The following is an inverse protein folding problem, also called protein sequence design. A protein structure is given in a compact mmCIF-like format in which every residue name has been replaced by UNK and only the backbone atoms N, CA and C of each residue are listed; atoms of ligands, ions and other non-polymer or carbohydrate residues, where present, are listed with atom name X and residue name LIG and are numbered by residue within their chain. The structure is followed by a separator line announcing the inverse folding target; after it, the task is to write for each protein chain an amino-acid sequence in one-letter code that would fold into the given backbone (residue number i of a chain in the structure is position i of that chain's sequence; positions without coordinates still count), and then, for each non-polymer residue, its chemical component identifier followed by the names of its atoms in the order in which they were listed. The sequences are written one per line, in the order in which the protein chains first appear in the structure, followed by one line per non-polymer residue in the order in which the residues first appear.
data_IF_364599655428
#
_entry.id   IF_364599655428
#
_cell.length_a   1.000
_cell.length_b   1.000
_cell.length_c   1.000
_cell.angle_alpha   90.00
_cell.angle_beta   90.00
_cell.angle_gamma   90.00
#
_symmetry.space_group_name_H-M   'P 1'
#
loop_
_entity.id
_entity.type
_entity.pdbx_description
1 polymer ?
#
# COMPACT_ATOMS: atom_id res chain seq x y z
N UNK A 1 -15.44 9.86 7.06
CA UNK A 1 -15.66 9.07 5.67
C UNK A 1 -17.27 8.22 5.34
N UNK A 2 -17.41 8.85 3.95
CA UNK A 2 -18.83 7.38 4.15
C UNK A 2 -18.87 6.35 4.05
N UNK A 3 -19.65 5.32 4.95
CA UNK A 3 -20.04 3.95 5.23
C UNK A 3 -18.51 2.88 5.34
N UNK A 4 -18.74 2.73 6.43
CA UNK A 4 -17.73 1.50 7.00
C UNK A 4 -18.09 0.32 6.48
N UNK A 5 -17.90 -0.11 4.88
CA UNK A 5 -17.54 -1.64 4.58
C UNK A 5 -16.40 -2.26 6.10
N UNK A 6 -16.89 -3.43 6.27
CA UNK A 6 -16.17 -3.75 7.32
C UNK A 6 -15.16 -3.79 7.21
N UNK A 7 -14.21 -4.36 5.56
CA UNK A 7 -13.17 -4.31 4.74
C UNK A 7 -12.71 -5.95 5.39
N UNK A 8 -14.00 -6.45 5.31
CA UNK A 8 -13.90 -8.05 5.61
C UNK A 8 -13.41 -8.72 3.88
N UNK A 9 -12.05 -9.55 3.84
CA UNK A 9 -12.14 -10.49 3.13
C UNK A 9 -11.10 -12.21 4.02
N UNK A 10 -12.42 -13.10 4.42
CA UNK A 10 -11.82 -14.02 5.62
C UNK A 10 -10.87 -14.89 4.85
N UNK A 11 -10.26 -14.97 4.98
CA UNK A 11 -9.52 -16.54 4.38
C UNK A 11 -8.84 -17.90 6.12
N UNK A 12 -8.95 -18.97 5.57
CA UNK A 12 -8.33 -19.56 7.00
C UNK A 12 -7.13 -18.88 7.51
N UNK A 13 -5.97 -18.38 6.61
CA UNK A 13 -5.00 -17.66 7.32
C UNK A 13 -5.17 -16.38 8.41
N UNK A 14 -6.30 -15.59 7.48
CA UNK A 14 -6.49 -13.90 8.40
C UNK A 14 -8.34 -14.39 8.42
N UNK A 15 -9.22 -15.20 9.20
CA UNK A 15 -9.78 -14.86 10.05
C UNK A 15 -11.01 -13.39 10.07
N UNK A 16 -11.98 -12.74 9.95
CA UNK A 16 -12.35 -11.81 10.52
C UNK A 16 -13.35 -11.96 12.18
N UNK A 17 -12.17 -11.52 12.74
CA UNK A 17 -12.98 -11.46 14.09
C UNK A 17 -14.13 -10.93 14.22
N UNK A 18 -15.07 -11.65 14.98
CA UNK A 18 -16.28 -11.28 15.11
C UNK A 18 -16.70 -10.07 15.82
N UNK A 19 -17.44 -9.06 15.25
CA UNK A 19 -17.47 -7.55 15.77
C UNK A 19 -16.86 -6.54 15.17
N UNK A 20 -14.99 -7.32 14.39
CA UNK A 20 -14.44 -6.03 14.25
C UNK A 20 -14.34 -5.58 12.81
N UNK A 21 -13.96 -4.53 12.56
CA UNK A 21 -13.95 -3.97 11.40
C UNK A 21 -12.61 -3.52 11.03
N UNK A 22 -12.19 -3.25 9.87
CA UNK A 22 -10.87 -3.63 9.23
C UNK A 22 -10.80 -2.34 8.59
N UNK A 23 -11.65 -1.17 8.53
CA UNK A 23 -11.37 -0.06 8.04
C UNK A 23 -9.99 1.16 8.09
N UNK A 24 -9.56 1.90 7.45
CA UNK A 24 -8.39 2.61 7.32
C UNK A 24 -8.63 3.25 8.78
N UNK A 25 -6.91 3.01 9.37
CA UNK A 25 -6.45 3.33 10.59
C UNK A 25 -5.04 3.97 11.01
N UNK A 26 -4.49 4.84 11.39
CA UNK A 26 -2.56 5.40 11.39
C UNK A 26 -2.45 6.28 9.79
N UNK A 27 -0.99 6.30 9.80
CA UNK A 27 -0.78 7.01 8.75
C UNK A 27 -0.68 6.72 7.48
N UNK A 28 -0.52 5.06 7.57
CA UNK A 28 -0.90 4.45 6.10
C UNK A 28 -2.15 4.16 5.89
N UNK A 29 -3.34 4.51 6.92
CA UNK A 29 -4.45 4.18 6.68
C UNK A 29 -4.90 2.54 6.27
N UNK A 30 -4.11 1.68 6.87
CA UNK A 30 -3.89 0.31 6.88
C UNK A 30 -5.53 -0.08 7.09
N UNK A 31 -5.83 -0.86 5.96
CA UNK A 31 -7.22 -1.36 5.88
C UNK A 31 -7.24 -3.08 5.22
N UNK A 32 -8.37 -3.43 5.28
CA UNK A 32 -8.19 -5.54 5.06
C UNK A 32 -8.07 -6.22 6.36
N UNK A 33 -8.85 -7.13 6.60
CA UNK A 33 -8.40 -8.01 7.65
C UNK A 33 -6.80 -8.64 7.33
N UNK A 34 -6.70 -8.78 5.77
CA UNK A 34 -5.23 -9.79 6.12
C UNK A 34 -4.65 -8.80 6.37
N UNK A 35 -4.05 -7.70 6.12
CA UNK A 35 -3.19 -6.54 6.10
C UNK A 35 -2.91 -6.66 7.78
N UNK A 36 -4.19 -6.12 8.46
CA UNK A 36 -4.21 -6.10 9.81
C UNK A 36 -3.51 -7.61 10.66
N UNK A 37 -3.47 -8.72 9.92
CA UNK A 37 -3.16 -9.83 10.51
C UNK A 37 -1.77 -9.96 10.21
N UNK A 38 -1.41 -9.65 8.70
CA UNK A 38 0.08 -9.75 8.83
C UNK A 38 0.94 -8.72 9.49
N UNK A 39 0.39 -7.68 9.24
CA UNK A 39 0.93 -6.55 9.96
C UNK A 39 1.07 -6.83 11.63
N UNK A 40 0.30 -7.28 12.51
CA UNK A 40 0.09 -7.69 13.64
C UNK A 40 1.23 -9.05 14.11
N UNK A 41 1.38 -9.97 13.15
CA UNK A 41 2.32 -11.03 13.20
C UNK A 41 3.66 -10.03 13.27
N UNK A 42 3.79 -9.75 12.28
CA UNK A 42 4.97 -9.02 12.10
C UNK A 42 5.69 -8.04 12.92
N UNK A 43 4.83 -7.63 13.60
CA UNK A 43 5.09 -6.42 14.97
C UNK A 43 5.01 -7.43 16.33
N UNK A 44 4.21 -8.37 16.20
CA UNK A 44 4.08 -9.28 17.87
C UNK A 44 3.18 -8.34 18.40
N UNK A 45 1.91 -7.85 17.47
CA UNK A 45 0.42 -7.79 18.48
C UNK A 45 -0.88 -8.41 17.87
N UNK A 46 -1.55 -8.72 18.29
CA UNK A 46 -2.78 -9.00 18.08
C UNK A 46 -3.82 -8.52 17.73
N UNK A 47 -3.30 -8.10 15.98
CA UNK A 47 -4.04 -6.79 15.07
C UNK A 47 -5.70 -7.07 14.46
N UNK A 48 -5.50 -8.80 14.15
CA UNK A 48 -6.84 -9.48 13.53
C UNK A 48 -7.88 -9.24 14.56
N UNK A 49 -7.94 -9.24 15.82
CA UNK A 49 -8.72 -8.72 16.88
C UNK A 49 -9.47 -8.13 17.96
N UNK A 50 -7.87 -6.97 17.71
CA UNK A 50 -7.33 -5.84 18.67
C UNK A 50 -7.34 -4.87 17.33
N UNK A 51 -7.97 -4.82 16.33
CA UNK A 51 -7.35 -3.66 15.37
C UNK A 51 -7.69 -2.22 15.28
N UNK A 52 -8.48 -1.78 16.47
CA UNK A 52 -8.26 -0.49 17.10
C UNK A 52 -6.89 -0.09 17.85
N UNK A 53 -6.05 -1.03 17.85
CA UNK A 53 -4.81 -0.71 18.72
C UNK A 53 -4.22 0.10 17.66
N UNK A 54 -4.00 -0.10 16.26
CA UNK A 54 -4.03 1.15 15.47
C UNK A 54 -3.98 2.58 15.21
N UNK A 55 -5.33 2.69 16.14
CA UNK A 55 -5.95 4.24 16.37
C UNK A 55 -5.57 4.67 17.67
N UNK A 56 -5.27 3.64 18.57
CA UNK A 56 -5.69 4.22 20.01
C UNK A 56 -3.99 4.34 20.71
N UNK A 57 -3.05 3.06 20.72
CA UNK A 57 -2.00 2.97 20.43
C UNK A 57 -0.84 4.20 19.59
N UNK A 58 0.20 4.79 19.82
CA UNK A 58 0.64 5.68 18.78
C UNK A 58 1.80 4.94 18.35
N UNK A 59 2.62 4.05 18.88
CA UNK A 59 3.68 3.32 18.51
C UNK A 59 3.51 1.98 17.91
N UNK A 60 2.02 1.12 17.78
CA UNK A 60 1.59 0.55 17.08
C UNK A 60 1.19 0.98 15.89
N UNK A 61 0.88 2.05 16.02
CA UNK A 61 0.30 3.37 14.87
C UNK A 61 1.01 3.45 13.86
N UNK A 62 2.54 3.90 14.68
CA UNK A 62 3.42 4.02 13.69
C UNK A 62 4.37 3.24 12.78
N UNK A 63 4.31 1.77 13.93
CA UNK A 63 4.79 0.12 13.53
C UNK A 63 4.18 -0.23 12.42
N UNK A 64 2.72 0.10 12.30
CA UNK A 64 1.89 -0.51 10.94
C UNK A 64 1.95 0.47 9.66
N UNK A 65 2.53 1.79 9.92
CA UNK A 65 2.91 2.12 8.62
C UNK A 65 3.85 1.81 8.00
N UNK A 66 5.28 1.81 9.46
CA UNK A 66 6.53 1.46 9.10
C UNK A 66 6.75 -0.03 8.27
N UNK A 67 5.69 -1.04 8.76
CA UNK A 67 5.79 -2.51 8.28
C UNK A 67 5.56 -2.35 6.64
N UNK A 68 4.04 -1.71 6.58
CA UNK A 68 3.81 -1.69 4.91
C UNK A 68 4.41 -0.79 3.94
N UNK A 69 5.14 -0.11 4.53
CA UNK A 69 6.61 0.98 3.93
C UNK A 69 7.63 -0.50 3.25
N UNK A 70 7.95 -1.55 4.35
CA UNK A 70 9.40 -2.01 4.57
C UNK A 70 8.57 -3.19 3.50
N UNK A 71 7.59 -3.85 3.48
CA UNK A 71 7.16 -4.77 3.04
C UNK A 71 6.84 -5.07 1.65
N UNK A 72 7.03 -6.05 1.31
CA UNK A 72 7.25 -6.52 -0.20
C UNK A 72 5.88 -7.10 -0.15
N UNK A 73 5.37 -6.85 -1.17
CA UNK A 73 3.68 -8.17 -1.30
C UNK A 73 3.67 -8.17 -2.49
N UNK A 74 4.30 -9.35 -3.04
CA UNK A 74 4.16 -9.99 -4.16
C UNK A 74 3.11 -9.89 -5.14
N UNK A 75 3.08 -9.15 -6.40
CA UNK A 75 3.78 -8.54 -7.21
C UNK A 75 4.50 -7.60 -7.34
N UNK A 76 4.01 -6.41 -5.48
CA UNK A 76 4.62 -5.62 -5.55
C UNK A 76 5.86 -4.90 -4.53
N UNK A 77 7.07 -4.49 -5.18
CA UNK A 77 8.13 -4.37 -4.30
C UNK A 77 7.50 -3.70 -2.76
N UNK A 78 8.14 -3.66 -2.08
CA UNK A 78 8.45 -2.60 -1.16
C UNK A 78 8.21 -1.65 -1.54
N UNK A 79 7.63 0.01 -0.52
CA UNK A 79 8.23 1.20 -1.00
C UNK A 79 9.37 2.03 -0.57
N UNK A 80 10.02 0.86 0.48
CA UNK A 80 11.71 1.06 0.86
C UNK A 80 12.70 0.81 -0.04
N UNK A 81 12.51 -0.28 -1.11
CA UNK A 81 13.36 -0.50 -1.86
C UNK A 81 13.02 0.15 -2.97
N UNK A 82 11.98 1.22 -4.01
CA UNK A 82 11.66 1.60 -4.56
C UNK A 82 12.37 2.93 -4.33
N UNK A 83 12.25 4.02 -2.89
CA UNK A 83 12.97 4.88 -2.86
C UNK A 83 14.55 4.88 -2.25
N UNK A 84 15.08 4.01 -2.40
CA UNK A 84 16.41 3.82 -2.17
C UNK A 84 16.76 3.35 -3.11
N UNK A 85 16.28 3.09 -4.39
CA UNK A 85 17.26 2.23 -5.21
C UNK A 85 17.63 1.01 -5.13
N UNK A 86 17.06 0.53 -4.71
CA UNK A 86 17.56 -1.25 -4.50
C UNK A 86 16.37 -2.02 -5.65
N UNK A 87 15.16 -1.55 -5.80
CA UNK A 87 14.14 -2.59 -6.77
C UNK A 87 14.53 -2.22 -8.01
N UNK A 88 15.08 -3.38 -8.93
CA UNK A 88 15.11 -3.02 -10.38
C UNK A 88 13.75 -3.19 -10.87
N UNK A 89 13.12 -2.37 -11.95
CA UNK A 89 11.87 -3.16 -12.46
C UNK A 89 11.82 -4.23 -13.72
N UNK A 90 10.83 -5.26 -13.00
CA UNK A 90 11.30 -6.06 -14.38
C UNK A 90 10.67 -5.64 -15.82
N UNK A 91 11.10 -6.65 -16.95
CA UNK A 91 10.59 -6.30 -18.00
C UNK A 91 9.09 -5.87 -18.42
N UNK A 92 8.32 -6.58 -17.09
CA UNK A 92 6.68 -6.64 -17.14
C UNK A 92 6.39 -5.03 -16.03
N UNK A 93 7.62 -4.60 -15.32
CA UNK A 93 7.36 -3.59 -14.89
C UNK A 93 7.65 -1.95 -15.98
N UNK A 94 8.43 -2.06 -16.51
CA UNK A 94 8.64 -1.41 -17.70
C UNK A 94 7.53 -1.22 -18.97
N UNK A 95 7.06 -2.40 -19.22
CA UNK A 95 5.97 -2.29 -20.01
C UNK A 95 4.48 -1.37 -19.05
N UNK A 96 4.54 -1.96 -18.13
CA UNK A 96 3.48 -1.24 -17.18
C UNK A 96 3.53 0.36 -17.20
N UNK A 97 5.08 0.84 -17.58
CA UNK A 97 5.90 2.32 -17.20
C UNK A 97 5.57 2.20 -15.97
N UNK A 98 6.37 1.23 -14.75
CA UNK A 98 6.21 1.12 -13.28
C UNK A 98 8.05 1.46 -13.16
N UNK A 99 8.55 3.01 -13.40
CA UNK A 99 9.51 3.09 -12.94
C UNK A 99 9.60 3.73 -11.42
N UNK A 100 11.58 3.65 -11.67
CA UNK A 100 11.90 3.84 -9.56
C UNK A 100 11.24 5.32 -9.27
N UNK A 101 10.99 5.83 -8.51
CA UNK A 101 9.98 6.82 -8.23
C UNK A 101 9.02 7.18 -7.22
N UNK A 102 8.59 8.21 -6.56
CA UNK A 102 7.16 8.37 -5.94
C UNK A 102 6.01 8.10 -6.57
N UNK A 103 5.67 8.23 -8.05
CA UNK A 103 4.48 7.49 -8.48
C UNK A 103 4.32 6.00 -8.76
N UNK A 104 5.96 5.22 -8.22
CA UNK A 104 5.57 3.61 -8.25
C UNK A 104 5.32 3.42 -6.46
N UNK A 105 5.85 4.33 -5.35
CA UNK A 105 5.37 4.33 -4.49
C UNK A 105 4.15 4.38 -4.18
N UNK A 106 3.08 5.33 -4.82
CA UNK A 106 1.93 5.65 -4.96
C UNK A 106 1.13 4.91 -5.38
N UNK A 107 1.83 3.85 -6.45
CA UNK A 107 1.08 2.45 -6.83
C UNK A 107 1.05 1.62 -5.88
N UNK A 108 1.75 1.40 -5.38
CA UNK A 108 2.24 0.05 -3.70
C UNK A 108 0.56 0.49 -2.86
N UNK A 109 0.76 1.99 -2.64
CA UNK A 109 -0.21 2.39 -2.46
C UNK A 109 -1.57 2.15 -2.22
N UNK A 110 -1.85 2.72 -3.12
CA UNK A 110 -3.40 2.47 -4.10
C UNK A 110 -3.45 2.71 -5.28
N UNK A 111 -3.04 1.88 -6.21
CA UNK A 111 -2.41 2.15 -7.77
C UNK A 111 -4.02 1.63 -8.22
N UNK A 112 -4.77 1.07 -8.15
CA UNK A 112 -6.01 0.17 -8.27
C UNK A 112 -7.12 1.26 -7.89
N UNK A 113 -6.88 2.24 -7.30
CA UNK A 113 -7.65 3.81 -7.46
C UNK A 113 -7.40 5.01 -7.88
N UNK A 114 -6.19 4.87 -8.03
CA UNK A 114 -5.28 6.26 -8.23
C UNK A 114 -5.01 6.12 -9.41
N UNK A 115 -3.93 5.11 -10.25
CA UNK A 115 -2.97 4.90 -11.15
C UNK A 115 -3.57 4.77 -12.50
N UNK A 116 -2.74 5.23 -13.85
CA UNK A 116 -3.21 4.55 -14.95
C UNK A 116 -4.31 5.09 -15.86
N UNK A 117 -5.09 6.63 -15.12
CA UNK A 117 -6.24 7.08 -15.21
C UNK A 117 -6.03 8.48 -15.42
N UNK A 118 -4.66 8.79 -15.63
CA UNK A 118 -4.38 10.51 -16.01
C UNK A 118 -4.31 11.09 -15.35
N UNK A 119 -4.51 12.48 -14.78
CA UNK A 119 -4.18 12.89 -14.17
C UNK A 119 -5.42 12.95 -12.76
N UNK A 120 -4.56 12.75 -11.20
CA UNK A 120 -5.89 12.68 -10.28
C UNK A 120 -5.59 13.42 -9.17
N UNK A 121 -6.20 14.01 -8.71
CA UNK A 121 -5.87 15.13 -7.46
C UNK A 121 -5.27 14.19 -6.03
N UNK A 122 -5.79 12.85 -6.21
CA UNK A 122 -5.13 12.01 -4.38
C UNK A 122 -3.52 12.74 -5.07
N UNK A 123 -3.22 11.54 -6.02
CA UNK A 123 -1.92 11.67 -6.86
C UNK A 123 -1.24 13.03 -6.40
N UNK A 124 -2.04 13.72 -7.11
CA UNK A 124 -1.10 15.08 -6.72
C UNK A 124 -1.15 15.80 -5.28
N UNK A 125 -1.82 15.64 -4.46
CA UNK A 125 -1.92 15.94 -3.45
C UNK A 125 -0.52 15.07 -2.41
N UNK A 126 -0.70 13.73 -2.22
CA UNK A 126 0.71 13.01 -2.38
C UNK A 126 1.65 13.43 -2.77
N UNK A 127 2.02 14.36 -4.07
CA UNK A 127 3.49 14.53 -4.68
C UNK A 127 3.56 15.91 -4.11
N UNK A 128 2.35 17.15 -3.80
CA UNK A 128 2.26 18.19 -2.66
C UNK A 128 3.00 17.84 -1.58
N UNK A 129 2.69 16.78 -0.59
CA UNK A 129 3.41 16.51 0.55
C UNK A 129 4.88 16.52 0.71
N UNK A 130 5.22 15.03 -0.24
CA UNK A 130 6.36 15.06 -0.85
C UNK A 130 7.07 16.06 -1.19
N UNK A 131 7.20 16.94 -2.47
CA UNK A 131 7.79 18.14 -2.33
C UNK A 131 8.14 18.45 -1.04
N UNK A 132 6.99 19.59 -0.26
CA UNK A 132 7.45 20.13 0.44
C UNK A 132 8.11 19.40 1.78
N UNK A 133 8.41 18.37 1.95
CA UNK A 133 9.02 17.78 2.81
C UNK A 133 10.56 17.52 2.26
N UNK A 134 10.23 16.99 1.12
CA UNK A 134 11.93 17.38 0.21
C UNK A 134 12.75 19.00 0.12
N UNK A 135 11.69 19.77 0.34
CA UNK A 135 12.03 21.29 0.14
C UNK A 135 12.47 21.49 1.55
N UNK A 136 11.76 20.96 2.61
CA UNK A 136 12.62 21.19 3.93
C UNK A 136 13.86 20.54 4.14
N UNK A 137 14.05 19.35 3.79
CA UNK A 137 15.10 18.81 4.12
C UNK A 137 16.51 19.03 2.99
N UNK A 138 16.14 19.65 2.23
CA UNK A 138 16.82 20.50 1.10
C UNK A 138 17.51 19.33 0.35
N UNK A 139 16.11 18.28 -0.22
CA UNK A 139 17.33 17.30 -1.08
C UNK A 139 16.12 17.46 -2.25
N UNK A 140 16.31 16.75 -3.62
CA UNK A 140 15.63 16.59 -4.85
C UNK A 140 14.82 16.12 -4.86
N UNK A 141 13.86 15.77 -5.56
CA UNK A 141 12.44 15.23 -5.41
C UNK A 141 12.70 14.04 -6.52
N UNK A 142 13.80 13.71 -7.18
CA UNK A 142 13.70 12.84 -7.90
C UNK A 142 12.86 13.11 -9.48
N UNK A 143 12.60 12.08 -10.60
CA UNK A 143 12.17 11.55 -11.32
C UNK A 143 10.59 10.74 -11.22
N UNK A 144 10.05 10.75 -12.20
CA UNK A 144 8.53 9.76 -11.58
C UNK A 144 7.69 9.95 -10.91
N UNK A 145 7.32 11.21 -10.50
CA UNK A 145 6.71 11.39 -9.34
C UNK A 145 5.17 11.07 -9.60
N UNK A 146 4.55 10.87 -10.20
CA UNK A 146 3.11 10.77 -10.70
C UNK A 146 3.22 9.17 -11.27
N UNK A 147 1.98 8.40 -11.06
CA UNK A 147 1.83 6.92 -11.52
C UNK A 147 0.47 7.41 -12.97
N UNK A 148 0.36 8.44 -13.01
CA UNK A 148 -0.87 8.65 -14.29
C UNK A 148 -1.45 7.91 -15.47
N UNK A 149 -0.32 7.15 -16.04
CA UNK A 149 0.03 6.64 -16.88
C UNK A 149 0.26 5.27 -16.56
N UNK A 150 0.65 4.72 -15.38
CA UNK A 150 1.73 3.20 -15.09
C UNK A 150 0.15 2.42 -14.95
N UNK A 151 0.22 1.23 -15.76
CA UNK A 151 -0.55 0.15 -14.53
C UNK A 151 -0.40 0.28 -13.55
N UNK A 152 -1.63 0.26 -12.51
CA UNK A 152 -1.61 -0.53 -11.83
C UNK A 152 -1.00 -1.84 -11.57
N UNK A 153 -0.37 -2.01 -9.92
CA UNK A 153 0.51 -3.38 -9.71
C UNK A 153 -1.14 -4.32 -9.37
N UNK A 154 -1.69 -5.42 -10.22
CA UNK A 154 -2.57 -6.10 -10.63
C UNK A 154 -2.99 -5.96 -8.89
N UNK A 155 -4.44 -5.83 -8.63
CA UNK A 155 -4.76 -7.01 -7.51
C UNK A 155 -5.13 -8.86 -7.69
N UNK A 156 -4.42 -9.00 -6.89
CA UNK A 156 -3.94 -10.57 -6.92
C UNK A 156 -5.17 -11.33 -7.17
N UNK A 157 -6.48 -10.80 -7.74
CA UNK A 157 -7.87 -11.36 -7.35
C UNK A 157 -7.73 -11.96 -9.34
N UNK A 158 -6.66 -11.90 -9.95
CA UNK A 158 -6.78 -12.04 -11.46
C UNK A 158 -5.99 -13.08 -11.74
N UNK A 159 -5.04 -13.84 -10.68
CA UNK A 159 -4.21 -14.69 -11.37
C UNK A 159 -4.81 -16.51 -10.84
N UNK A 160 -5.65 -16.67 -10.26
CA UNK A 160 -6.55 -17.52 -9.81
C UNK A 160 -7.47 -17.82 -10.84
N UNK A 161 -7.63 -17.08 -11.88
CA UNK A 161 -8.89 -17.67 -12.89
C UNK A 161 -8.26 -18.01 -13.67
N UNK A 162 -6.84 -17.98 -14.25
CA UNK A 162 -6.07 -18.54 -15.58
C UNK A 162 -5.44 -19.63 -15.09
N UNK A 163 -5.58 -20.40 -13.92
CA UNK A 163 -4.74 -21.88 -14.15
C UNK A 163 -5.77 -22.93 -13.94
N UNK A 164 -6.80 -22.71 -14.39
CA UNK A 164 -8.09 -24.52 -14.32
C UNK A 164 -8.56 -24.16 -15.69
N UNK A 165 -7.96 -24.22 -17.05
CA UNK A 165 -8.37 -24.31 -18.19
C UNK A 165 -7.02 -24.91 -18.88
N UNK A 166 -6.48 -26.31 -18.12
CA UNK A 166 -6.07 -27.11 -19.19
C UNK A 166 -6.09 -28.57 -18.90
#
# INVERSE_FOLDING_TARGET
ERNPSTYCSATPQFPCAPGQQYYGRGPIQISWNYNYGQCGRAIGVDLLNKPDLVATDSVISFKSALWFWMTAQSPKPSSHDVITSRWTPSSADVAARRLPGYGTVTNIINGGLECGRGQDSRVQDRIGFFKRYCDLLGVGYGNNLDCYSQTPFGNSLLLSDLVTSQ
#
